data_IF_162714523216
#
_entry.id   IF_162714523216
#
_cell.length_a   1.000
_cell.length_b   1.000
_cell.length_c   1.000
_cell.angle_alpha   90.00
_cell.angle_beta   90.00
_cell.angle_gamma   90.00
#
_symmetry.space_group_name_H-M   'P 1'
#
loop_
_entity.id
_entity.type
_entity.pdbx_description
1 polymer ?
#
# COMPACT_ATOMS: atom_id res chain seq x y z
N UNK A 1 23.30 24.50 43.83
CA UNK A 1 22.07 23.63 43.92
C UNK A 1 21.64 24.73 45.44
N UNK A 2 20.53 24.88 45.83
CA UNK A 2 20.24 25.52 47.24
C UNK A 2 20.25 24.83 48.31
N UNK A 3 20.53 23.35 48.37
CA UNK A 3 21.73 22.67 49.19
C UNK A 3 23.08 23.34 49.80
N UNK A 4 23.73 23.76 48.80
CA UNK A 4 24.87 24.44 49.04
C UNK A 4 25.46 25.55 50.10
N UNK A 5 23.80 26.43 49.84
CA UNK A 5 24.17 27.41 50.50
C UNK A 5 23.77 27.10 52.20
N UNK A 6 23.16 25.93 52.24
CA UNK A 6 23.05 25.20 53.97
C UNK A 6 24.00 24.70 54.35
N UNK A 7 25.51 24.48 53.51
CA UNK A 7 26.25 23.56 53.84
C UNK A 7 27.49 23.88 54.52
N UNK A 8 27.67 25.46 55.19
CA UNK A 8 29.04 25.66 55.91
C UNK A 8 29.32 27.11 55.74
N UNK A 9 28.51 27.79 55.91
CA UNK A 9 28.59 29.68 56.22
C UNK A 9 28.44 29.59 57.53
N UNK A 10 29.12 30.86 58.05
CA UNK A 10 29.47 31.26 59.41
C UNK A 10 28.26 32.06 59.17
N UNK A 11 27.23 32.43 57.99
CA UNK A 11 26.13 33.13 58.37
C UNK A 11 24.87 32.08 57.50
N UNK A 12 23.71 31.23 58.55
CA UNK A 12 23.31 30.33 57.40
C UNK A 12 21.82 31.23 57.54
N UNK A 13 21.75 31.12 55.93
CA UNK A 13 20.04 31.85 55.52
C UNK A 13 19.38 31.73 56.06
N UNK A 14 18.05 32.33 56.55
CA UNK A 14 16.91 32.26 57.11
C UNK A 14 15.95 31.82 56.18
N UNK A 15 14.88 31.07 56.32
CA UNK A 15 14.06 30.48 55.34
C UNK A 15 12.90 31.25 55.78
N UNK A 16 11.77 32.08 55.42
CA UNK A 16 10.62 32.41 55.74
C UNK A 16 9.67 32.08 54.95
N UNK A 17 8.70 31.17 56.02
CA UNK A 17 7.35 30.47 55.41
C UNK A 17 6.51 31.67 55.02
N UNK A 18 5.27 31.31 54.05
CA UNK A 18 4.26 31.92 53.60
C UNK A 18 3.34 31.09 54.20
N UNK A 19 2.97 31.32 55.40
CA UNK A 19 1.81 30.97 55.80
C UNK A 19 0.03 31.44 55.32
N UNK A 20 -0.11 31.99 54.49
CA UNK A 20 -1.13 32.26 53.57
C UNK A 20 -1.24 31.91 52.47
N UNK A 21 -0.27 30.35 51.87
CA UNK A 21 0.26 30.02 51.11
C UNK A 21 -1.31 29.42 50.05
N UNK A 22 -2.04 28.78 51.07
CA UNK A 22 -3.70 28.56 51.08
C UNK A 22 -4.47 29.50 50.15
N UNK A 23 -4.21 30.28 50.89
CA UNK A 23 -5.08 31.37 50.59
C UNK A 23 -4.57 32.30 49.04
N UNK A 24 -3.60 32.37 48.92
CA UNK A 24 -2.76 32.89 47.56
C UNK A 24 -3.02 32.19 46.74
N UNK A 25 -3.00 30.21 47.06
CA UNK A 25 -3.71 29.56 45.76
C UNK A 25 -4.86 29.28 45.04
N UNK A 26 -5.49 29.74 46.32
CA UNK A 26 -7.29 30.08 46.01
C UNK A 26 -7.39 31.12 44.86
N UNK A 27 -6.80 32.03 45.80
CA UNK A 27 -7.23 33.07 44.56
C UNK A 27 -6.09 33.30 43.09
N UNK A 28 -5.14 32.32 42.89
CA UNK A 28 -4.08 32.79 41.68
C UNK A 28 -3.98 31.23 41.39
N UNK A 29 -4.43 30.58 40.51
CA UNK A 29 -4.62 29.42 40.00
C UNK A 29 -3.17 29.16 39.33
N UNK A 30 -1.73 29.31 39.44
CA UNK A 30 -0.55 29.76 38.55
C UNK A 30 0.11 29.22 40.06
N UNK A 31 -0.21 29.49 41.38
CA UNK A 31 -0.30 28.87 42.29
C UNK A 31 -0.25 27.88 42.99
N UNK A 32 0.49 27.10 43.56
CA UNK A 32 0.31 26.17 44.03
C UNK A 32 0.77 25.79 45.63
N UNK A 33 -0.31 25.38 46.84
CA UNK A 33 0.31 25.49 48.80
C UNK A 33 1.16 24.67 48.07
N UNK A 34 2.41 24.47 48.82
CA UNK A 34 3.14 23.24 48.76
C UNK A 34 3.74 23.01 50.24
N UNK A 35 3.89 22.55 51.34
CA UNK A 35 4.92 22.03 52.35
C UNK A 35 5.96 21.27 51.51
N UNK A 36 7.55 22.09 52.23
CA UNK A 36 8.61 21.27 52.45
C UNK A 36 8.99 20.97 53.44
N UNK A 37 9.34 19.65 53.05
CA UNK A 37 9.30 18.92 54.44
C UNK A 37 10.84 18.96 54.63
N UNK A 38 10.50 19.06 56.57
CA UNK A 38 11.39 19.21 57.43
C UNK A 38 13.34 18.07 56.66
N UNK A 39 13.88 19.00 56.76
CA UNK A 39 15.49 18.86 56.05
C UNK A 39 15.57 18.75 54.98
N UNK A 40 14.57 19.28 54.00
CA UNK A 40 14.98 19.03 52.59
C UNK A 40 16.31 19.42 52.14
N UNK A 41 17.03 21.06 52.76
CA UNK A 41 18.02 21.91 52.48
C UNK A 41 19.46 20.99 53.07
N UNK A 42 18.89 20.51 54.18
CA UNK A 42 20.06 19.88 55.15
C UNK A 42 19.53 18.67 56.34
N UNK A 43 20.41 17.55 56.74
CA UNK A 43 19.03 16.58 57.17
C UNK A 43 20.17 16.61 58.67
N UNK A 44 21.21 17.14 59.29
CA UNK A 44 21.97 17.49 60.42
C UNK A 44 22.22 19.09 60.63
N UNK A 45 22.11 19.87 61.40
CA UNK A 45 21.07 20.15 61.84
C UNK A 45 19.67 20.43 60.92
N UNK A 46 18.67 19.64 61.10
CA UNK A 46 17.45 19.46 59.93
C UNK A 46 17.27 20.91 59.34
N UNK A 47 17.19 21.47 58.38
CA UNK A 47 16.97 22.76 57.73
C UNK A 47 15.86 22.10 56.53
N UNK A 48 14.33 22.92 56.39
CA UNK A 48 14.13 23.29 57.53
C UNK A 48 13.81 22.52 59.07
N UNK A 49 13.51 22.94 60.36
CA UNK A 49 13.61 22.54 61.25
C UNK A 49 11.87 21.64 61.69
N UNK A 50 10.58 22.47 60.62
CA UNK A 50 9.97 21.74 60.79
C UNK A 50 9.38 22.20 58.95
N UNK A 51 8.45 21.11 59.19
CA UNK A 51 7.49 21.48 57.56
C UNK A 51 7.26 22.77 57.34
N UNK A 52 7.73 23.19 56.25
CA UNK A 52 8.12 24.66 55.76
C UNK A 52 6.76 25.13 54.43
N UNK A 53 5.40 25.58 54.91
CA UNK A 53 4.48 26.05 53.98
C UNK A 53 5.20 27.31 53.34
N UNK A 54 4.34 27.01 51.99
CA UNK A 54 5.35 27.90 51.04
C UNK A 54 4.55 27.62 49.61
N UNK A 55 4.62 28.19 48.46
CA UNK A 55 4.08 28.35 46.99
C UNK A 55 5.03 27.51 46.09
N UNK A 56 4.51 26.90 45.44
CA UNK A 56 5.17 26.75 44.34
C UNK A 56 4.42 26.92 42.98
N UNK A 57 5.44 27.04 41.99
CA UNK A 57 5.46 27.19 40.70
C UNK A 57 5.59 26.19 39.56
N UNK A 58 4.45 25.86 38.64
CA UNK A 58 4.67 25.03 37.66
C UNK A 58 4.90 25.24 36.85
N UNK A 59 6.05 24.93 35.87
CA UNK A 59 6.70 25.35 34.52
C UNK A 59 5.53 24.34 33.56
N UNK A 60 5.28 24.55 32.48
CA UNK A 60 4.61 23.44 31.24
C UNK A 60 4.70 24.11 30.08
N UNK A 61 5.21 22.64 29.57
CA UNK A 61 5.46 22.49 27.83
C UNK A 61 4.08 22.83 27.67
N UNK A 62 4.04 23.49 26.76
CA UNK A 62 3.45 23.79 25.89
C UNK A 62 3.16 23.75 24.57
N UNK A 63 1.96 23.35 23.96
CA UNK A 63 1.87 22.91 22.42
C UNK A 63 0.72 23.32 22.14
N UNK A 64 0.28 23.92 20.28
CA UNK A 64 -0.44 24.39 20.26
C UNK A 64 -1.84 23.29 19.98
N UNK A 65 -3.58 23.39 19.85
CA UNK A 65 -4.34 22.77 19.84
C UNK A 65 -4.21 22.19 18.48
N UNK A 66 -3.88 22.76 17.40
CA UNK A 66 -4.09 22.63 16.01
C UNK A 66 -2.93 21.39 15.92
N UNK A 67 -1.86 20.83 16.82
CA UNK A 67 -1.05 19.54 16.35
C UNK A 67 -1.45 18.22 16.14
N UNK A 68 -1.11 17.59 15.59
CA UNK A 68 -1.30 16.24 15.51
C UNK A 68 -1.41 15.56 16.51
N UNK A 69 -2.43 14.67 16.98
CA UNK A 69 -2.33 14.08 18.12
C UNK A 69 -1.45 12.74 18.23
N UNK A 70 -1.01 12.04 17.22
CA UNK A 70 0.11 11.28 17.09
C UNK A 70 1.28 11.54 17.74
N UNK A 71 1.62 12.82 16.87
CA UNK A 71 2.58 13.72 17.03
C UNK A 71 3.02 13.91 18.55
N UNK A 72 1.99 14.64 19.39
CA UNK A 72 2.24 14.49 20.41
C UNK A 72 2.53 13.75 21.40
N UNK A 73 1.58 12.47 21.05
CA UNK A 73 1.97 11.67 21.89
C UNK A 73 3.05 10.82 22.19
N UNK A 74 4.14 10.91 20.57
CA UNK A 74 5.02 10.47 20.24
C UNK A 74 6.07 11.35 20.74
N UNK A 75 5.79 12.90 21.15
CA UNK A 75 7.14 13.39 21.95
C UNK A 75 6.99 13.24 23.31
N UNK A 76 5.31 13.61 23.81
CA UNK A 76 5.36 12.85 25.20
C UNK A 76 5.65 11.72 25.51
N UNK A 77 5.62 10.48 25.18
CA UNK A 77 6.66 9.40 25.18
C UNK A 77 7.99 9.36 25.12
N UNK A 78 8.59 10.27 23.85
CA UNK A 78 10.15 10.10 23.67
C UNK A 78 10.56 11.04 24.93
N UNK A 79 9.55 12.18 25.55
CA UNK A 79 10.43 12.83 26.18
C UNK A 79 10.53 12.21 28.07
N UNK A 80 9.00 10.89 28.25
CA UNK A 80 9.28 10.25 29.92
C UNK A 80 10.35 9.46 29.46
N UNK A 81 10.30 9.07 28.25
CA UNK A 81 11.77 7.80 28.02
C UNK A 81 12.89 8.05 28.23
N UNK A 82 13.29 9.61 27.75
CA UNK A 82 14.49 10.41 28.07
C UNK A 82 14.56 10.30 29.19
N UNK A 83 13.72 10.94 30.15
CA UNK A 83 13.53 10.98 31.33
C UNK A 83 14.30 10.67 32.07
N UNK A 84 13.63 9.02 31.99
CA UNK A 84 13.37 8.07 32.90
C UNK A 84 15.24 7.80 32.83
N UNK A 85 15.73 7.48 31.32
CA UNK A 85 16.78 7.18 31.14
C UNK A 85 17.98 7.65 31.48
N UNK A 86 17.70 9.74 32.22
CA UNK A 86 18.89 10.04 32.29
C UNK A 86 18.76 10.62 33.81
N UNK A 87 17.81 9.88 34.45
CA UNK A 87 17.46 9.56 35.88
C UNK A 87 18.62 9.79 36.68
N UNK A 88 19.34 8.76 36.27
CA UNK A 88 20.61 8.35 36.84
C UNK A 88 21.62 9.52 37.35
N UNK A 89 21.70 10.18 35.91
CA UNK A 89 23.16 11.39 35.65
C UNK A 89 22.34 12.93 36.09
N UNK A 90 21.17 13.04 36.30
CA UNK A 90 20.27 14.26 36.25
C UNK A 90 19.09 14.10 37.36
N UNK A 91 19.24 13.84 38.64
CA UNK A 91 18.50 13.98 39.48
C UNK A 91 17.22 15.21 39.55
N UNK A 92 17.60 16.13 39.26
CA UNK A 92 16.81 17.34 38.71
C UNK A 92 15.50 16.53 37.89
N UNK A 93 15.58 15.78 37.37
CA UNK A 93 14.20 15.24 36.09
C UNK A 93 13.49 14.68 37.18
N UNK A 94 13.71 14.09 38.56
CA UNK A 94 12.63 13.43 39.45
C UNK A 94 11.35 14.65 39.53
N UNK A 95 11.68 15.76 39.33
CA UNK A 95 10.48 17.20 39.52
C UNK A 95 9.45 16.87 38.54
N UNK A 96 10.17 16.75 37.16
CA UNK A 96 9.32 16.16 36.13
C UNK A 96 8.16 15.06 36.43
N UNK A 97 7.14 16.39 36.32
CA UNK A 97 6.01 15.13 36.53
C UNK A 97 4.49 15.26 35.67
N UNK A 98 3.87 14.25 35.49
CA UNK A 98 2.63 14.35 34.39
C UNK A 98 2.04 15.58 35.27
N UNK A 99 1.35 16.22 33.91
CA UNK A 99 0.56 17.38 34.31
C UNK A 99 -1.22 16.54 34.22
N UNK A 100 -1.58 17.52 34.94
CA UNK A 100 -3.19 16.42 35.72
C UNK A 100 -3.46 16.89 34.21
N UNK A 101 -4.62 16.08 34.35
CA UNK A 101 -5.65 15.12 32.98
C UNK A 101 -6.85 15.63 33.03
N UNK A 102 -7.10 15.94 34.63
CA UNK A 102 -8.57 16.55 34.41
C UNK A 102 -8.87 17.64 34.36
N UNK A 103 -10.70 17.85 34.14
CA UNK A 103 -10.98 18.93 33.25
C UNK A 103 -11.28 20.19 33.38
N UNK A 104 -10.64 20.50 34.96
CA UNK A 104 -10.60 21.83 35.54
C UNK A 104 -9.20 22.11 35.81
N UNK A 105 -7.95 21.10 34.69
CA UNK A 105 -6.72 21.62 35.32
C UNK A 105 -6.93 23.24 34.55
N UNK A 106 -5.67 23.71 35.20
CA UNK A 106 -5.28 25.24 34.74
C UNK A 106 -5.22 24.99 33.60
N UNK A 107 -3.74 24.97 32.98
CA UNK A 107 -3.54 24.55 31.50
C UNK A 107 -4.32 22.74 31.09
N UNK A 108 -5.11 23.15 30.20
CA UNK A 108 -6.02 21.96 29.40
C UNK A 108 -4.45 20.77 29.04
N UNK A 109 -4.51 19.61 28.85
CA UNK A 109 -3.46 18.98 28.26
C UNK A 109 -3.90 18.32 26.95
N UNK A 110 -3.14 18.62 26.21
CA UNK A 110 -3.59 17.76 24.32
C UNK A 110 -3.83 16.41 24.01
N UNK A 111 -5.00 16.87 23.72
CA UNK A 111 -5.19 15.27 23.66
C UNK A 111 -4.13 13.96 23.59
N UNK A 112 -3.15 13.93 22.74
CA UNK A 112 -2.32 13.27 22.20
C UNK A 112 -1.58 13.00 23.27
N UNK A 113 -1.16 13.93 24.26
CA UNK A 113 -0.19 14.00 25.64
C UNK A 113 -1.18 13.25 26.41
N UNK A 114 -2.73 13.54 26.32
CA UNK A 114 -3.45 12.51 27.63
C UNK A 114 -3.36 11.15 27.20
N UNK A 115 -4.27 10.82 25.46
CA UNK A 115 -3.79 9.47 25.49
C UNK A 115 -2.35 9.09 26.15
N UNK A 116 -1.16 9.35 26.31
CA UNK A 116 -0.44 8.88 26.32
C UNK A 116 -0.52 9.01 28.06
N UNK A 117 -0.67 9.28 28.65
CA UNK A 117 -0.88 9.55 30.41
C UNK A 117 -1.97 8.92 31.07
N UNK A 118 -2.83 8.38 29.87
CA UNK A 118 -3.96 7.21 30.59
C UNK A 118 -4.19 6.35 29.91
N UNK A 119 -2.70 6.01 28.60
CA UNK A 119 -2.53 4.62 28.28
C UNK A 119 -3.89 3.88 27.45
N UNK A 120 -4.51 5.34 26.80
CA UNK A 120 -5.10 5.26 25.68
C UNK A 120 -5.13 5.32 24.66
N UNK A 121 -3.19 5.39 24.20
CA UNK A 121 -2.93 5.50 22.75
C UNK A 121 -3.12 4.41 21.94
N UNK A 122 -3.79 4.90 20.29
CA UNK A 122 -4.27 3.89 20.06
C UNK A 122 -2.33 3.40 19.06
N UNK A 123 -2.30 2.33 18.24
CA UNK A 123 -1.17 1.86 18.21
C UNK A 123 -1.59 2.66 16.50
N UNK A 124 -0.20 2.13 15.17
CA UNK A 124 -0.52 2.31 14.18
C UNK A 124 -1.33 1.35 13.70
N UNK A 125 -1.36 0.24 14.00
CA UNK A 125 -2.11 -1.09 13.27
C UNK A 125 -3.35 -1.18 13.95
N UNK A 126 -3.38 -0.67 15.27
CA UNK A 126 -4.88 -0.88 15.23
C UNK A 126 -5.92 0.50 14.51
N UNK A 127 -5.14 1.62 14.79
CA UNK A 127 -5.58 2.73 13.71
C UNK A 127 -5.68 2.53 12.15
N UNK A 128 -5.18 1.94 11.50
CA UNK A 128 -5.01 1.31 10.11
C UNK A 128 -5.19 -0.10 9.70
N UNK A 129 -5.41 -0.86 10.66
CA UNK A 129 -5.98 -2.21 10.44
C UNK A 129 -6.83 -2.49 9.06
N UNK A 130 -8.12 -1.43 9.60
CA UNK A 130 -9.14 -1.85 8.58
C UNK A 130 -8.67 -1.47 7.32
N UNK A 131 -8.32 -0.77 7.60
CA UNK A 131 -7.89 0.22 5.86
C UNK A 131 -6.72 -0.77 4.94
N UNK A 132 -6.11 -1.35 6.32
CA UNK A 132 -4.53 -2.02 5.32
C UNK A 132 -5.38 -3.83 4.77
N UNK A 133 -6.70 -4.05 5.24
CA UNK A 133 -7.01 -5.38 5.18
C UNK A 133 -8.43 -4.52 3.44
N UNK A 134 -9.07 -3.75 3.83
CA UNK A 134 -10.27 -3.52 3.23
C UNK A 134 -9.55 -2.47 1.33
N UNK A 135 -8.52 -2.39 1.63
CA UNK A 135 -7.74 -1.75 0.32
C UNK A 135 -7.24 -2.88 -1.02
N UNK A 136 -6.51 -3.90 0.14
CA UNK A 136 -6.35 -4.66 -1.10
C UNK A 136 -7.56 -5.26 -1.69
N UNK A 137 -8.64 -5.53 -0.93
CA UNK A 137 -9.97 -6.46 -0.86
C UNK A 137 -10.89 -5.82 -2.10
N UNK A 138 -10.55 -4.13 -2.42
CA UNK A 138 -11.44 -3.28 -2.98
C UNK A 138 -10.56 -3.41 -4.29
N UNK A 139 -9.42 -3.01 -4.28
CA UNK A 139 -8.32 -3.43 -5.27
C UNK A 139 -8.61 -4.46 -6.34
N UNK A 140 -8.56 -5.76 -5.79
CA UNK A 140 -8.76 -7.12 -6.05
C UNK A 140 -9.88 -6.93 -6.94
N UNK A 141 -11.12 -6.65 -6.31
CA UNK A 141 -12.61 -6.49 -7.07
C UNK A 141 -12.03 -5.48 -8.21
N UNK A 142 -11.56 -4.61 -8.44
CA UNK A 142 -11.56 -3.47 -9.15
C UNK A 142 -10.50 -3.94 -10.55
N UNK A 143 -9.56 -5.02 -10.30
CA UNK A 143 -8.68 -5.50 -11.27
C UNK A 143 -9.93 -6.41 -12.15
N UNK A 144 -10.43 -7.24 -11.12
CA UNK A 144 -11.34 -7.88 -11.98
C UNK A 144 -12.09 -7.44 -12.82
N UNK A 145 -12.82 -7.00 -12.55
CA UNK A 145 -14.03 -5.84 -13.63
C UNK A 145 -13.24 -5.16 -14.18
N UNK A 146 -12.55 -4.55 -14.36
CA UNK A 146 -11.38 -4.01 -15.49
C UNK A 146 -11.20 -5.37 -16.30
N UNK A 147 -10.07 -6.46 -15.96
CA UNK A 147 -10.17 -7.49 -16.73
C UNK A 147 -11.26 -7.91 -17.67
N UNK A 148 -12.29 -8.11 -16.82
CA UNK A 148 -13.75 -8.45 -17.97
C UNK A 148 -14.06 -7.09 -18.55
N UNK A 149 -14.13 -5.73 -18.11
CA UNK A 149 -14.47 -4.65 -19.48
C UNK A 149 -13.16 -4.94 -20.24
N UNK A 150 -12.20 -5.38 -20.23
CA UNK A 150 -10.88 -5.14 -21.46
C UNK A 150 -11.22 -6.43 -22.46
N UNK A 151 -11.73 -7.64 -21.71
CA UNK A 151 -12.10 -8.58 -22.37
C UNK A 151 -13.60 -8.30 -23.63
N UNK A 152 -14.04 -7.80 -22.85
CA UNK A 152 -15.57 -7.29 -23.78
C UNK A 152 -15.34 -6.44 -25.18
N UNK A 153 -14.24 -5.21 -24.44
CA UNK A 153 -14.07 -4.43 -25.59
C UNK A 153 -12.90 -4.61 -26.91
N UNK A 154 -12.58 -5.93 -26.65
CA UNK A 154 -11.42 -6.88 -27.91
C UNK A 154 -12.11 -6.66 -28.31
N UNK A 155 -12.24 -6.19 -29.68
CA UNK A 155 -12.71 -6.68 -30.95
C UNK A 155 -12.28 -7.94 -31.85
N UNK A 156 -13.21 -8.86 -31.90
CA UNK A 156 -12.61 -10.23 -33.16
C UNK A 156 -12.74 -11.49 -32.31
N UNK A 157 -14.14 -12.35 -32.48
CA UNK A 157 -13.97 -13.47 -32.50
C UNK A 157 -13.22 -14.11 -33.81
N UNK A 158 -12.13 -14.11 -32.80
CA UNK A 158 -10.85 -14.96 -33.81
C UNK A 158 -11.79 -16.55 -34.25
N UNK A 159 -11.28 -17.61 -35.03
CA UNK A 159 -12.33 -18.83 -34.86
C UNK A 159 -11.63 -19.60 -33.93
N UNK A 160 -12.34 -20.20 -33.05
CA UNK A 160 -11.90 -21.38 -32.33
C UNK A 160 -10.89 -22.03 -32.42
N UNK A 161 -10.41 -22.98 -32.18
CA UNK A 161 -9.58 -23.68 -32.78
C UNK A 161 -10.47 -24.86 -33.22
N UNK A 162 -11.45 -25.54 -33.05
CA UNK A 162 -12.42 -26.23 -33.45
C UNK A 162 -12.81 -25.67 -35.26
N UNK A 163 -13.11 -24.26 -34.95
CA UNK A 163 -13.62 -23.84 -36.22
C UNK A 163 -12.65 -23.34 -37.01
N UNK A 164 -11.49 -23.77 -36.68
CA UNK A 164 -10.05 -23.43 -37.78
C UNK A 164 -9.52 -24.56 -38.17
N UNK A 165 -9.79 -25.65 -37.24
CA UNK A 165 -9.13 -27.47 -37.95
C UNK A 165 -10.39 -27.51 -39.15
N UNK A 166 -11.98 -27.08 -38.57
CA UNK A 166 -12.84 -27.46 -39.64
C UNK A 166 -12.92 -26.83 -41.17
N UNK A 167 -12.06 -25.55 -40.96
CA UNK A 167 -11.74 -24.43 -42.49
C UNK A 167 -10.98 -25.17 -42.92
N UNK A 168 -9.84 -25.84 -42.54
CA UNK A 168 -8.62 -26.50 -43.18
C UNK A 168 -9.11 -27.49 -43.90
N UNK A 169 -9.75 -28.36 -43.04
CA UNK A 169 -10.29 -29.47 -43.57
C UNK A 169 -11.28 -29.60 -44.75
N UNK A 170 -12.31 -28.21 -44.85
CA UNK A 170 -12.87 -28.00 -45.68
C UNK A 170 -11.95 -27.32 -47.44
N UNK A 171 -10.83 -27.17 -46.72
CA UNK A 171 -10.14 -25.85 -47.94
C UNK A 171 -9.61 -27.82 -48.49
N UNK A 172 -8.64 -28.46 -47.77
CA UNK A 172 -8.63 -30.02 -47.87
C UNK A 172 -9.52 -31.04 -49.21
N UNK A 173 -10.90 -30.67 -49.44
CA UNK A 173 -11.43 -31.06 -50.11
C UNK A 173 -11.43 -30.12 -51.23
N UNK A 174 -11.29 -28.80 -51.37
CA UNK A 174 -11.85 -28.28 -52.50
C UNK A 174 -10.59 -28.24 -53.01
N UNK A 175 -8.82 -28.31 -52.78
CA UNK A 175 -7.81 -28.65 -53.54
C UNK A 175 -7.92 -29.70 -54.50
N UNK A 176 -8.83 -31.09 -53.83
CA UNK A 176 -9.13 -32.39 -54.77
C UNK A 176 -9.55 -31.80 -55.54
N UNK A 177 -10.39 -31.05 -55.78
CA UNK A 177 -11.85 -30.96 -56.90
C UNK A 177 -10.71 -29.52 -58.19
N UNK A 178 -9.95 -28.52 -57.20
CA UNK A 178 -9.82 -27.64 -58.62
C UNK A 178 -9.05 -28.13 -59.69
N UNK A 179 -9.41 -27.48 -60.64
CA UNK A 179 -8.54 -27.50 -62.17
C UNK A 179 -7.57 -26.83 -62.53
N UNK A 180 -6.98 -25.46 -62.02
CA UNK A 180 -6.97 -24.04 -62.12
C UNK A 180 -5.59 -23.96 -60.90
N UNK A 181 -4.41 -23.96 -61.43
CA UNK A 181 -3.30 -23.24 -60.65
C UNK A 181 -3.79 -22.12 -59.88
N UNK A 182 -4.60 -20.62 -60.10
CA UNK A 182 -4.88 -19.60 -59.81
C UNK A 182 -5.63 -19.95 -58.18
N UNK A 183 -6.59 -20.52 -58.37
CA UNK A 183 -7.47 -21.31 -57.54
C UNK A 183 -6.33 -22.10 -56.24
N UNK A 184 -5.57 -22.85 -56.95
CA UNK A 184 -4.78 -23.60 -55.86
C UNK A 184 -4.10 -22.12 -54.31
N UNK A 185 -3.44 -21.25 -55.76
CA UNK A 185 -2.75 -20.51 -54.88
C UNK A 185 -3.98 -19.24 -54.15
N UNK A 186 -4.66 -19.04 -54.43
CA UNK A 186 -6.10 -19.08 -53.57
C UNK A 186 -6.06 -19.56 -52.01
N UNK A 187 -6.23 -20.51 -52.06
CA UNK A 187 -6.23 -21.43 -51.21
C UNK A 187 -4.88 -21.56 -50.38
N UNK A 188 -3.80 -21.59 -51.01
CA UNK A 188 -2.52 -21.35 -49.81
C UNK A 188 -2.54 -20.37 -49.23
N UNK A 189 -3.14 -18.80 -49.93
CA UNK A 189 -3.47 -17.75 -48.84
C UNK A 189 -4.25 -17.75 -48.07
N UNK A 190 -5.45 -19.00 -48.16
CA UNK A 190 -6.36 -18.78 -47.08
C UNK A 190 -6.17 -19.29 -45.80
N UNK A 191 -5.05 -20.24 -46.28
CA UNK A 191 -4.44 -21.46 -45.21
C UNK A 191 -3.14 -20.31 -44.36
N UNK A 192 -2.95 -19.76 -45.06
CA UNK A 192 -1.88 -18.50 -44.35
C UNK A 192 -2.67 -17.69 -43.51
N UNK A 193 -3.85 -17.01 -44.05
CA UNK A 193 -4.64 -16.11 -42.86
C UNK A 193 -5.03 -16.97 -42.15
N UNK A 194 -5.70 -18.55 -41.80
CA UNK A 194 -5.92 -19.11 -40.68
C UNK A 194 -4.79 -19.24 -39.92
N UNK A 195 -3.61 -19.21 -40.22
CA UNK A 195 -2.44 -19.56 -39.43
C UNK A 195 -2.20 -18.29 -38.97
N UNK A 196 -2.18 -17.29 -39.62
CA UNK A 196 -1.57 -15.98 -38.82
C UNK A 196 -2.36 -15.60 -37.81
N UNK A 197 -3.97 -15.84 -37.74
CA UNK A 197 -4.47 -15.42 -36.97
C UNK A 197 -4.79 -16.46 -35.21
N UNK A 198 -4.11 -16.93 -35.81
CA UNK A 198 -3.94 -18.53 -34.67
C UNK A 198 -2.50 -17.81 -33.69
N UNK A 199 -1.48 -17.32 -34.64
CA UNK A 199 0.03 -17.02 -33.72
C UNK A 199 -0.19 -15.88 -33.12
N UNK A 200 -1.51 -15.12 -33.60
CA UNK A 200 -1.63 -14.26 -32.64
C UNK A 200 -2.66 -14.36 -31.35
N UNK A 201 -2.97 -15.66 -31.10
CA UNK A 201 -3.68 -15.78 -29.99
C UNK A 201 -2.47 -16.61 -28.90
N UNK A 202 -1.88 -17.35 -29.65
CA UNK A 202 -0.15 -18.27 -28.80
C UNK A 202 0.18 -17.01 -27.80
N UNK A 203 0.31 -15.72 -28.34
CA UNK A 203 0.92 -14.54 -28.26
C UNK A 203 0.31 -14.20 -26.83
N UNK A 204 -1.19 -13.98 -27.06
CA UNK A 204 -2.29 -13.42 -25.70
C UNK A 204 -1.88 -14.17 -24.95
N UNK A 205 -1.22 -15.63 -24.75
CA UNK A 205 -1.00 -16.80 -24.10
C UNK A 205 -2.78 -17.22 -23.48
N UNK A 206 -3.30 -17.01 -24.69
CA UNK A 206 -4.94 -17.48 -24.70
C UNK A 206 -5.09 -19.14 -25.02
N UNK A 207 -4.05 -20.17 -25.48
CA UNK A 207 -4.13 -21.36 -25.87
C UNK A 207 -3.36 -22.09 -25.55
N UNK A 208 -3.50 -23.13 -26.00
CA UNK A 208 -2.58 -24.90 -25.91
C UNK A 208 -1.24 -24.97 -26.09
N UNK A 209 -0.31 -25.37 -26.01
CA UNK A 209 0.87 -25.54 -27.24
C UNK A 209 0.28 -26.73 -27.92
N UNK A 210 -0.31 -27.35 -27.55
CA UNK A 210 -0.95 -28.39 -27.85
C UNK A 210 -1.68 -28.28 -29.24
N UNK A 211 -2.93 -27.04 -29.14
CA UNK A 211 -3.63 -26.96 -30.35
C UNK A 211 -2.80 -26.60 -31.53
N UNK A 212 -2.17 -25.66 -31.19
CA UNK A 212 -1.24 -24.83 -32.17
C UNK A 212 -0.25 -25.87 -33.04
N UNK A 213 0.24 -26.94 -32.40
CA UNK A 213 1.05 -28.32 -32.79
C UNK A 213 0.02 -29.14 -34.23
N UNK A 214 -1.64 -29.19 -33.54
CA UNK A 214 -2.24 -30.00 -34.66
C UNK A 214 -2.94 -29.30 -35.83
N UNK A 215 -2.91 -27.97 -35.32
CA UNK A 215 -3.13 -26.67 -36.75
C UNK A 215 -2.32 -27.19 -37.25
N UNK A 216 -0.66 -26.82 -37.16
CA UNK A 216 0.09 -26.59 -37.98
C UNK A 216 0.67 -28.02 -38.83
N UNK A 217 0.28 -29.32 -38.38
CA UNK A 217 0.17 -30.11 -38.56
C UNK A 217 -0.95 -30.72 -39.79
N UNK A 218 -2.08 -30.19 -39.60
CA UNK A 218 -3.34 -30.04 -40.77
C UNK A 218 -2.69 -29.26 -41.74
N UNK A 219 -2.18 -27.79 -41.71
CA UNK A 219 -1.99 -26.99 -42.32
C UNK A 219 -0.53 -27.63 -43.51
N UNK A 220 0.49 -28.18 -42.60
CA UNK A 220 1.55 -29.09 -43.49
C UNK A 220 0.87 -30.38 -44.68
N UNK A 221 -0.38 -31.08 -44.00
CA UNK A 221 -0.69 -31.89 -44.96
C UNK A 221 -1.77 -31.56 -46.02
N UNK A 222 -2.19 -30.31 -46.20
CA UNK A 222 -2.63 -29.48 -46.69
C UNK A 222 -1.76 -28.95 -47.99
N UNK A 223 -0.62 -28.26 -47.54
CA UNK A 223 0.79 -28.07 -48.27
C UNK A 223 0.64 -29.08 -49.43
N UNK A 224 1.02 -30.02 -49.11
CA UNK A 224 1.32 -31.31 -49.58
C UNK A 224 0.54 -31.71 -50.53
N UNK A 225 -1.07 -31.63 -50.33
CA UNK A 225 -1.47 -32.18 -51.39
C UNK A 225 -1.87 -30.93 -52.46
N UNK A 226 -1.03 -29.78 -51.95
CA UNK A 226 -1.59 -28.39 -53.30
C UNK A 226 -0.47 -28.78 -53.89
N UNK A 227 0.48 -29.33 -53.75
CA UNK A 227 1.98 -29.79 -54.38
C UNK A 227 1.73 -30.61 -55.48
N UNK A 228 1.06 -31.75 -54.43
CA UNK A 228 0.57 -33.21 -55.29
C UNK A 228 -0.65 -32.54 -56.93
N UNK A 229 -1.12 -31.63 -56.34
CA UNK A 229 -2.17 -31.21 -57.09
C UNK A 229 -1.63 -30.66 -58.05
N UNK A 230 -0.24 -29.27 -58.02
CA UNK A 230 0.12 -28.88 -58.33
C UNK A 230 0.90 -29.69 -59.77
N UNK A 231 1.74 -30.75 -58.96
CA UNK A 231 2.35 -31.77 -60.09
C UNK A 231 1.44 -32.18 -60.95
N UNK A 232 0.13 -32.98 -60.63
CA UNK A 232 -0.71 -33.38 -61.46
C UNK A 232 -0.97 -32.65 -62.69
N UNK A 233 -1.64 -30.90 -62.48
CA UNK A 233 -1.77 -30.17 -63.45
C UNK A 233 -0.65 -30.02 -64.58
N UNK A 234 0.57 -29.78 -63.86
CA UNK A 234 1.76 -29.71 -64.60
C UNK A 234 2.26 -30.69 -65.69
N UNK A 235 1.18 -32.12 -65.58
CA UNK A 235 1.39 -33.17 -66.68
C UNK A 235 0.48 -33.52 -67.30
N UNK A 236 -0.69 -32.93 -67.14
CA UNK A 236 -1.21 -32.39 -68.37
C UNK A 236 -1.38 -31.55 -69.40
N UNK A 237 -0.52 -31.06 -70.27
CA UNK A 237 -0.20 -29.96 -71.34
C UNK A 237 -1.12 -30.30 -72.77
N UNK A 238 -2.33 -29.74 -72.65
CA UNK A 238 -2.90 -29.41 -73.86
C UNK A 238 -4.33 -30.90 -74.10
N UNK A 239 -5.22 -30.25 -73.73
CA UNK A 239 -6.71 -30.67 -74.57
C UNK A 239 -7.54 -29.86 -74.92
N UNK A 240 -7.46 -28.53 -75.24
CA UNK A 240 -8.66 -27.34 -75.79
C UNK A 240 -7.78 -26.56 -76.51
N UNK A 241 -8.05 -26.80 -78.36
CA UNK A 241 -8.33 -25.64 -79.19
C UNK A 241 -8.86 -26.58 -80.41
N UNK A 242 -9.97 -25.82 -80.30
CA UNK A 242 -10.93 -25.92 -81.90
C UNK A 242 -11.34 -26.95 -82.57
N UNK A 243 -12.52 -26.99 -82.23
CA UNK A 243 -14.08 -27.32 -82.81
C UNK A 243 -14.06 -26.28 -83.40
N UNK A 244 -14.04 -26.03 -84.48
CA UNK A 244 -14.44 -24.86 -86.15
C UNK A 244 -14.97 -25.51 -86.89
N UNK A 245 -16.66 -25.43 -86.98
CA UNK A 245 -17.46 -25.42 -87.87
C UNK A 245 -16.90 -24.68 -89.48
N UNK A 246 -16.78 -25.19 -90.29
CA UNK A 246 -16.61 -24.36 -91.74
C UNK A 246 -17.88 -25.33 -92.59
N UNK A 247 -19.02 -24.33 -93.11
CA UNK A 247 -19.66 -24.20 -93.99
C UNK A 247 -19.09 -24.59 -95.67
N UNK A 248 -19.70 -25.87 -96.03
CA UNK A 248 -19.67 -25.21 -98.07
C UNK A 248 -20.08 -27.05 -98.43
N UNK A 249 -21.01 -27.45 -98.76
CA UNK A 249 -21.55 -26.59 -100.07
C UNK A 249 -23.50 -26.95 -100.00
#
# INVERSE_FOLDING_TARGET
PLRALFQGNTKTPVIVPIESAGAIAEKARAYESFDVPKGTFRGSPPVPDEDLTTLKVSFYLVAKKSLDDDLVSSLTQALMNARRDLLGELPILSQVTSPSTDPDAYIPVHAGAAAFYNGTQVSFLDKWGNAIFLVPMIFGGLVSVLAAAWKFLRPGELLSHEQALDSLYALGSRIRITESDAELSDIEREIDRVLQAQRARERAGEESALDVTTLNVAAHRLQNLIHDRRTLLALEPGSKVRIKRAEAI
#
